data_IF_145634400226
#
_entry.id   IF_145634400226
#
_cell.length_a   1.000
_cell.length_b   1.000
_cell.length_c   1.000
_cell.angle_alpha   90.00
_cell.angle_beta   90.00
_cell.angle_gamma   90.00
#
_symmetry.space_group_name_H-M   'P 1'
#
loop_
_entity.id
_entity.type
_entity.pdbx_description
1 polymer ?
#
# COMPACT_ATOMS: atom_id res chain seq x y z
N UNK A 1 -5.66 -58.89 -6.52
CA UNK A 1 -4.49 -58.61 -5.84
C UNK A 1 -5.21 -57.52 -4.67
N UNK A 2 -5.28 -57.97 -3.53
CA UNK A 2 -5.86 -56.86 -2.27
C UNK A 2 -4.20 -56.51 -1.60
N UNK A 3 -3.64 -55.33 -1.46
CA UNK A 3 -3.12 -54.53 -0.15
C UNK A 3 -3.91 -53.16 -0.21
N UNK A 4 -3.38 -52.88 0.73
CA UNK A 4 -3.59 -52.96 2.41
C UNK A 4 -3.42 -52.09 3.27
N UNK A 5 -4.47 -51.41 3.38
CA UNK A 5 -4.65 -50.29 4.62
C UNK A 5 -4.28 -50.21 5.84
N UNK A 6 -3.29 -49.25 5.98
CA UNK A 6 -1.89 -49.65 7.35
C UNK A 6 -2.61 -48.36 8.26
N UNK A 7 -3.37 -48.65 9.35
CA UNK A 7 -3.82 -47.78 10.70
C UNK A 7 -2.92 -47.53 11.66
N UNK A 8 -2.11 -46.53 11.21
CA UNK A 8 -1.36 -46.21 12.43
C UNK A 8 -2.04 -45.03 13.65
N UNK A 9 -2.40 -45.64 14.74
CA UNK A 9 -2.59 -45.63 16.06
C UNK A 9 -1.38 -44.79 16.94
N UNK A 10 -1.41 -43.75 17.24
CA UNK A 10 -0.56 -43.00 17.95
C UNK A 10 -1.21 -42.33 19.42
N UNK A 11 -1.47 -43.22 20.89
CA UNK A 11 -1.80 -42.94 22.11
C UNK A 11 -0.38 -41.59 22.56
N UNK A 12 -0.22 -40.82 22.89
CA UNK A 12 0.41 -39.99 23.88
C UNK A 12 -0.80 -39.02 24.54
N UNK A 13 -0.61 -39.94 26.01
CA UNK A 13 -1.16 -39.07 27.16
C UNK A 13 0.27 -38.92 27.91
N UNK A 14 -0.24 -37.69 28.20
CA UNK A 14 0.69 -36.71 28.82
C UNK A 14 -0.11 -35.72 29.77
N UNK A 15 -0.10 -36.03 31.03
CA UNK A 15 -0.76 -35.19 32.07
C UNK A 15 -0.09 -34.26 32.79
N UNK A 16 0.27 -32.85 32.05
CA UNK A 16 0.98 -32.25 32.91
C UNK A 16 0.49 -31.04 33.59
N UNK A 17 0.38 -30.70 34.74
CA UNK A 17 -0.99 -29.91 35.27
C UNK A 17 -0.60 -28.30 35.33
N UNK A 18 -1.44 -27.73 34.31
CA UNK A 18 -1.71 -26.43 34.13
C UNK A 18 -1.79 -25.29 34.92
N UNK A 19 -0.50 -24.37 35.81
CA UNK A 19 -0.98 -23.60 36.46
C UNK A 19 -1.69 -22.05 35.37
N UNK A 20 -2.82 -22.22 35.70
CA UNK A 20 -3.72 -21.27 34.96
C UNK A 20 -3.24 -20.19 35.66
N UNK A 21 -2.15 -19.33 35.20
CA UNK A 21 -2.37 -17.69 35.59
C UNK A 21 -3.25 -17.54 34.71
N UNK A 22 -4.36 -16.32 35.76
CA UNK A 22 -5.37 -15.59 35.04
C UNK A 22 -4.74 -14.44 33.94
N UNK A 23 -5.31 -14.77 33.12
CA UNK A 23 -5.00 -13.74 32.23
C UNK A 23 -5.57 -12.91 32.06
N UNK A 24 -4.90 -11.36 32.79
CA UNK A 24 -5.87 -10.56 32.87
C UNK A 24 -6.07 -9.79 31.73
N UNK A 25 -7.77 -9.88 31.39
CA UNK A 25 -8.03 -9.24 30.00
C UNK A 25 -7.65 -7.79 30.44
N UNK A 26 -6.66 -7.41 29.57
CA UNK A 26 -5.96 -6.48 29.01
C UNK A 26 -7.28 -5.81 27.79
N UNK A 27 -8.30 -5.39 28.10
CA UNK A 27 -9.55 -4.45 26.84
C UNK A 27 -8.64 -3.51 26.67
N UNK A 28 -8.33 -3.39 25.59
CA UNK A 28 -7.04 -2.89 24.31
C UNK A 28 -7.57 -1.38 24.74
N UNK A 29 -7.51 0.00 24.74
CA UNK A 29 -8.03 1.10 25.40
C UNK A 29 -8.71 1.17 23.68
N UNK A 30 -10.28 1.59 24.30
CA UNK A 30 -11.31 2.36 23.14
C UNK A 30 -10.61 3.64 22.29
N UNK A 31 -9.63 3.11 21.60
CA UNK A 31 -9.29 4.41 20.63
C UNK A 31 -10.70 5.05 19.82
N UNK A 32 -10.72 5.98 20.17
CA UNK A 32 -11.69 6.98 19.75
C UNK A 32 -11.42 7.68 18.67
N UNK A 33 -12.03 6.69 17.62
CA UNK A 33 -11.55 7.21 16.17
C UNK A 33 -12.73 8.73 15.88
N UNK A 34 -12.09 9.76 16.42
CA UNK A 34 -12.87 10.93 15.65
C UNK A 34 -12.29 11.09 14.72
N UNK A 35 -13.00 10.47 13.60
CA UNK A 35 -13.31 10.91 11.95
C UNK A 35 -13.53 12.51 12.22
N UNK A 36 -12.72 13.20 12.15
CA UNK A 36 -12.64 14.15 11.61
C UNK A 36 -12.82 14.48 10.00
N UNK A 37 -14.06 14.94 9.29
CA UNK A 37 -14.10 14.76 8.28
C UNK A 37 -12.79 15.99 7.41
N UNK A 38 -11.24 16.16 7.94
CA UNK A 38 -10.16 17.16 7.42
C UNK A 38 -10.11 16.10 6.13
N UNK A 39 -10.80 17.56 4.96
CA UNK A 39 -10.05 17.38 3.55
C UNK A 39 -8.73 17.04 3.56
N UNK A 40 -7.53 16.36 3.03
CA UNK A 40 -6.35 15.68 3.58
C UNK A 40 -5.69 17.11 2.94
N UNK A 41 -4.73 17.57 3.84
CA UNK A 41 -4.10 19.01 3.27
C UNK A 41 -3.14 18.76 2.16
N UNK A 42 -2.53 17.38 1.86
CA UNK A 42 -1.61 16.47 0.88
C UNK A 42 -2.48 15.73 0.29
N UNK A 43 -2.43 16.16 -1.28
CA UNK A 43 -2.71 15.23 -2.44
C UNK A 43 -2.08 14.85 -3.26
N UNK A 44 -2.38 13.24 -3.53
CA UNK A 44 -1.02 12.44 -4.21
C UNK A 44 -2.22 12.34 -5.23
N UNK A 45 -1.09 12.44 -6.64
CA UNK A 45 -1.73 12.14 -8.28
C UNK A 45 -0.83 11.21 -8.54
N UNK A 46 -1.23 10.45 -9.54
CA UNK A 46 -0.32 9.77 -10.40
C UNK A 46 -0.12 9.71 -11.67
N UNK A 47 0.42 9.12 -12.41
CA UNK A 47 0.86 8.95 -13.79
C UNK A 47 1.14 7.65 -14.15
N UNK A 48 1.07 7.00 -15.28
CA UNK A 48 1.27 5.70 -16.11
C UNK A 48 2.39 6.24 -16.91
N UNK A 49 4.03 6.24 -16.30
CA UNK A 49 4.94 6.27 -17.23
C UNK A 49 5.96 5.18 -17.40
N UNK A 50 5.37 4.30 -17.41
CA UNK A 50 5.83 2.76 -18.12
C UNK A 50 4.37 1.11 -17.56
N UNK A 51 4.38 0.54 -18.54
CA UNK A 51 3.27 -0.32 -18.27
C UNK A 51 3.94 -1.49 -19.30
N UNK A 52 4.17 -2.64 -17.90
CA UNK A 52 4.94 -4.08 -19.11
C UNK A 52 3.63 -4.92 -18.28
N UNK A 53 3.61 -6.37 -19.40
CA UNK A 53 3.19 -7.53 -19.02
C UNK A 53 3.72 -8.30 -19.07
N UNK A 54 4.31 -9.43 -17.11
CA UNK A 54 5.00 -10.04 -17.36
C UNK A 54 4.14 -11.43 -17.35
N UNK A 55 5.23 -12.59 -18.06
CA UNK A 55 4.47 -13.68 -17.74
C UNK A 55 4.22 -14.09 -16.12
N UNK A 56 2.64 -14.81 -16.21
CA UNK A 56 2.54 -15.42 -14.83
C UNK A 56 2.60 -16.90 -15.10
N UNK A 57 1.57 -17.38 -14.77
CA UNK A 57 1.22 -19.23 -14.83
C UNK A 57 0.18 -19.29 -15.90
N UNK A 58 -0.46 -20.00 -15.87
CA UNK A 58 -1.12 -20.76 -16.83
C UNK A 58 -2.35 -19.50 -17.04
N UNK A 59 -2.97 -19.11 -16.10
CA UNK A 59 -4.03 -18.27 -16.07
C UNK A 59 -3.91 -17.06 -16.00
N UNK A 60 -2.82 -16.34 -16.01
CA UNK A 60 -2.44 -15.23 -15.30
C UNK A 60 -1.24 -14.68 -15.56
N UNK A 61 -1.02 -13.31 -15.87
CA UNK A 61 0.00 -12.50 -16.34
C UNK A 61 0.09 -11.50 -15.15
N UNK A 62 1.53 -10.93 -14.70
CA UNK A 62 1.43 -9.52 -13.74
C UNK A 62 1.29 -8.53 -14.88
N UNK A 63 0.41 -7.48 -14.24
CA UNK A 63 0.39 -6.28 -15.09
C UNK A 63 1.70 -4.91 -13.90
N UNK A 64 2.59 -4.56 -14.34
CA UNK A 64 3.87 -3.83 -13.75
C UNK A 64 3.96 -2.29 -14.53
N UNK A 65 3.07 -1.73 -13.44
CA UNK A 65 3.48 -0.26 -13.70
C UNK A 65 4.10 0.54 -13.35
N UNK A 66 5.23 1.19 -13.63
CA UNK A 66 5.85 2.60 -13.56
C UNK A 66 5.27 3.73 -13.06
N UNK A 67 4.95 4.23 -12.07
CA UNK A 67 4.09 5.45 -12.00
C UNK A 67 4.93 6.11 -11.78
N UNK A 68 4.75 7.66 -12.02
CA UNK A 68 5.28 8.94 -11.39
C UNK A 68 4.49 9.39 -10.41
N UNK A 69 4.46 9.09 -9.15
CA UNK A 69 4.08 10.12 -7.87
C UNK A 69 3.66 11.80 -7.42
N UNK A 70 2.98 12.27 -7.52
CA UNK A 70 2.95 14.26 -7.39
C UNK A 70 2.48 14.12 -6.57
N UNK A 71 3.14 14.57 -5.18
CA UNK A 71 2.45 15.20 -4.15
C UNK A 71 2.50 16.47 -4.13
N UNK A 72 1.11 17.13 -3.61
CA UNK A 72 1.39 18.32 -3.58
C UNK A 72 0.22 19.04 -2.63
N UNK A 73 1.23 19.91 -1.88
CA UNK A 73 0.38 20.48 -0.90
C UNK A 73 -0.87 21.79 -0.98
N UNK A 74 -1.93 21.34 -0.50
CA UNK A 74 -3.06 21.73 -0.98
C UNK A 74 -3.46 22.85 0.30
N UNK A 75 -3.00 22.94 0.87
CA UNK A 75 -2.91 23.59 2.17
C UNK A 75 -2.40 24.94 2.12
N UNK A 76 -2.43 26.13 2.99
CA UNK A 76 -2.05 27.15 3.46
C UNK A 76 -0.59 27.11 4.04
N UNK A 77 -0.53 26.23 4.91
CA UNK A 77 0.78 25.48 5.74
C UNK A 77 1.84 24.96 5.14
N UNK A 78 3.06 25.15 5.14
CA UNK A 78 4.17 24.95 4.57
C UNK A 78 4.23 23.05 5.37
N UNK A 79 3.94 22.01 4.38
CA UNK A 79 3.96 20.54 4.96
C UNK A 79 5.84 20.20 4.61
N UNK A 80 5.99 19.50 5.58
CA UNK A 80 7.18 18.64 5.56
C UNK A 80 7.38 16.90 5.05
N UNK A 81 7.49 16.89 4.34
CA UNK A 81 7.02 15.26 3.42
C UNK A 81 8.85 14.55 3.58
N UNK A 82 8.41 13.31 4.14
CA UNK A 82 10.04 12.73 4.20
C UNK A 82 10.43 12.34 2.26
N UNK A 83 11.12 12.39 1.69
CA UNK A 83 11.36 12.01 0.48
C UNK A 83 12.10 10.15 -0.08
N UNK A 84 11.55 9.42 1.15
CA UNK A 84 12.05 8.43 0.28
C UNK A 84 11.09 7.82 0.76
N UNK A 85 9.68 8.11 0.23
CA UNK A 85 8.60 7.63 -0.11
C UNK A 85 8.71 7.22 -1.83
N UNK A 86 8.57 5.71 -1.79
CA UNK A 86 7.86 4.75 -2.78
C UNK A 86 8.09 3.55 -2.71
N UNK A 87 7.45 3.43 -1.77
CA UNK A 87 6.53 1.74 -1.34
C UNK A 87 5.03 2.01 -1.22
N UNK A 88 4.41 1.30 -2.07
CA UNK A 88 3.12 1.33 -2.16
C UNK A 88 2.84 0.15 -1.04
N UNK A 89 2.00 0.68 -0.07
CA UNK A 89 1.34 0.08 1.31
C UNK A 89 0.00 -0.51 1.25
N UNK A 90 -0.88 -0.06 -0.14
CA UNK A 90 -1.83 -0.51 -0.76
C UNK A 90 -2.63 -0.32 -2.16
N UNK A 91 -2.78 -1.41 -2.88
CA UNK A 91 -3.62 -1.54 -3.81
C UNK A 91 -5.15 -1.30 -3.88
N UNK A 92 -5.38 -0.40 -5.02
CA UNK A 92 -7.01 -0.70 -4.73
C UNK A 92 -7.69 -0.31 -5.98
N UNK A 93 -8.35 -0.92 -6.62
CA UNK A 93 -8.32 -0.99 -7.92
C UNK A 93 -10.30 -1.33 -8.29
N UNK A 94 -10.92 -0.38 -9.00
CA UNK A 94 -12.58 -0.24 -9.63
C UNK A 94 -12.51 -0.73 -10.54
N UNK A 95 -13.67 -0.98 -11.40
CA UNK A 95 -14.24 -1.16 -12.55
C UNK A 95 -14.49 0.26 -13.33
N UNK A 96 -13.86 0.87 -14.35
CA UNK A 96 -14.50 2.39 -15.05
C UNK A 96 -15.19 2.31 -16.41
N UNK A 97 -16.37 2.93 -16.05
CA UNK A 97 -17.19 2.23 -17.54
C UNK A 97 -17.97 3.91 -17.63
N UNK A 98 -17.51 4.04 -19.37
CA UNK A 98 -18.25 5.34 -19.73
C UNK A 98 -18.08 6.54 -18.97
N UNK A 99 -16.58 6.80 -18.46
CA UNK A 99 -16.31 7.70 -17.79
C UNK A 99 -16.43 7.82 -16.03
N UNK A 100 -17.24 7.02 -15.69
CA UNK A 100 -17.67 6.70 -14.12
C UNK A 100 -16.75 5.79 -13.68
N UNK A 101 -16.08 5.82 -12.29
CA UNK A 101 -15.87 4.68 -11.40
C UNK A 101 -17.25 3.86 -10.99
N UNK A 102 -17.35 2.74 -10.74
CA UNK A 102 -17.97 2.09 -10.72
C UNK A 102 -18.06 0.98 -9.54
N UNK A 103 -19.07 0.99 -8.52
CA UNK A 103 -19.10 -0.51 -7.53
C UNK A 103 -17.56 -0.64 -6.79
N UNK A 104 -17.72 -1.22 -6.26
CA UNK A 104 -16.64 -1.74 -4.61
C UNK A 104 -15.77 -1.76 -5.57
N UNK A 105 -14.31 -2.02 -4.63
CA UNK A 105 -13.08 -2.54 -5.30
C UNK A 105 -13.20 -4.08 -5.49
N UNK A 106 -12.32 -3.97 -6.75
CA UNK A 106 -12.39 -5.88 -7.51
C UNK A 106 -10.89 -6.34 -6.89
N UNK A 107 -9.86 -5.41 -6.67
CA UNK A 107 -9.04 -5.57 -6.08
C UNK A 107 -8.45 -4.56 -4.92
N UNK A 108 -8.34 -5.11 -3.66
CA UNK A 108 -8.10 -4.26 -2.32
C UNK A 108 -7.39 -5.12 -1.75
N UNK A 109 -5.87 -4.74 -1.89
CA UNK A 109 -4.36 -5.77 -1.81
C UNK A 109 -3.82 -4.72 -0.45
N UNK A 110 -3.33 -5.44 0.59
CA UNK A 110 -2.52 -4.33 1.53
C UNK A 110 -1.39 -5.39 1.14
N UNK A 111 -0.13 -4.61 1.06
CA UNK A 111 1.57 -5.21 0.60
C UNK A 111 2.15 -4.72 2.01
N UNK A 112 2.57 -6.05 2.63
CA UNK A 112 3.16 -6.06 3.73
C UNK A 112 4.78 -5.62 3.43
N UNK A 113 5.26 -4.51 3.51
CA UNK A 113 6.53 -4.27 3.38
C UNK A 113 7.52 -4.59 4.61
N UNK A 114 8.51 -5.64 3.74
CA UNK A 114 9.28 -6.15 4.49
C UNK A 114 10.66 -5.39 4.23
N UNK A 115 11.41 -4.53 4.94
CA UNK A 115 12.05 -3.72 4.59
C UNK A 115 13.64 -4.38 5.05
N UNK A 116 14.36 -5.05 4.15
CA UNK A 116 15.54 -5.55 4.15
C UNK A 116 16.77 -5.09 4.08
N UNK A 117 16.39 -3.64 3.98
CA UNK A 117 17.86 -2.47 3.90
C UNK A 117 18.03 -2.11 5.49
N UNK A 118 19.23 -1.56 5.34
CA UNK A 118 19.51 -0.74 6.52
C UNK A 118 18.43 -0.10 7.02
N UNK A 119 17.96 0.18 8.11
CA UNK A 119 16.73 1.23 8.61
C UNK A 119 17.44 2.49 8.66
N UNK A 120 16.76 3.25 7.86
CA UNK A 120 16.86 4.46 7.93
C UNK A 120 16.07 5.27 9.05
N UNK A 121 17.24 5.83 10.08
CA UNK A 121 17.12 6.47 11.22
C UNK A 121 16.79 7.93 10.88
N UNK A 122 16.02 8.58 11.50
CA UNK A 122 16.01 10.20 11.45
C UNK A 122 16.54 10.95 12.63
N UNK A 123 17.60 11.42 11.98
CA UNK A 123 18.33 12.27 12.83
C UNK A 123 17.88 13.35 13.62
N UNK A 124 18.19 13.83 15.14
CA UNK A 124 17.02 14.47 15.68
C UNK A 124 17.07 15.82 15.89
N UNK A 125 18.78 16.22 14.98
CA UNK A 125 18.73 17.68 15.06
C UNK A 125 18.44 18.64 13.76
N UNK A 126 17.72 18.04 12.56
CA UNK A 126 18.09 18.88 11.97
C UNK A 126 16.89 18.21 10.52
N UNK A 127 15.73 19.17 10.02
CA UNK A 127 15.13 18.65 8.28
C UNK A 127 16.52 18.23 7.44
N UNK A 128 16.81 17.33 7.29
CA UNK A 128 18.37 17.11 6.97
C UNK A 128 17.60 16.81 4.82
N UNK A 129 18.75 16.57 4.08
CA UNK A 129 18.44 15.93 3.18
C UNK A 129 17.52 15.05 2.57
N UNK A 130 16.62 14.33 3.38
CA UNK A 130 15.79 13.35 3.70
C UNK A 130 14.12 13.68 3.54
N UNK A 131 14.32 15.18 3.42
CA UNK A 131 12.81 15.88 3.79
C UNK A 131 12.73 17.29 2.75
N UNK A 132 11.86 17.62 2.29
CA UNK A 132 11.13 18.34 1.04
C UNK A 132 10.43 19.38 2.15
N UNK A 133 10.40 20.45 2.27
CA UNK A 133 9.24 21.34 2.79
C UNK A 133 8.41 22.27 1.48
N UNK A 134 7.36 21.68 1.71
CA UNK A 134 6.19 22.20 0.77
C UNK A 134 5.58 23.20 0.61
N UNK A 135 5.63 24.76 0.03
CA UNK A 135 5.10 25.80 0.29
C UNK A 135 3.25 25.17 -0.18
N UNK A 136 2.71 26.36 0.23
CA UNK A 136 1.05 26.17 -0.86
C UNK A 136 1.31 25.85 -2.18
N UNK A 137 0.99 25.07 -2.76
CA UNK A 137 0.68 24.67 -4.08
C UNK A 137 1.70 23.81 -4.29
N UNK A 138 3.15 24.08 -4.04
CA UNK A 138 4.09 23.43 -3.79
C UNK A 138 4.11 22.01 -4.18
N UNK A 139 4.96 21.37 -5.02
CA UNK A 139 4.41 19.31 -5.24
C UNK A 139 6.59 19.19 -5.63
N UNK A 140 6.41 17.88 -4.62
CA UNK A 140 6.91 16.80 -4.88
C UNK A 140 7.25 15.93 -5.73
N UNK A 141 8.09 15.31 -6.73
CA UNK A 141 7.67 14.40 -7.30
C UNK A 141 8.71 13.49 -7.29
N UNK A 142 8.88 11.89 -7.51
CA UNK A 142 9.09 10.70 -7.46
C UNK A 142 8.28 9.66 -7.96
N UNK A 143 9.11 8.74 -8.04
CA UNK A 143 8.94 7.33 -9.09
C UNK A 143 8.47 5.98 -7.74
N UNK A 144 7.57 5.37 -8.37
CA UNK A 144 7.26 4.44 -7.44
C UNK A 144 6.92 2.85 -8.52
N UNK A 145 7.05 1.63 -8.60
CA UNK A 145 6.19 0.04 -8.98
C UNK A 145 5.55 -0.28 -8.24
N UNK A 146 4.68 -0.49 -8.80
CA UNK A 146 3.64 -1.50 -8.52
C UNK A 146 2.93 -2.11 -9.40
N UNK A 147 2.02 -3.18 -9.39
CA UNK A 147 1.39 -3.76 -9.95
C UNK A 147 0.64 -5.01 -9.72
N UNK A 148 -0.31 -5.51 -10.22
CA UNK A 148 -1.55 -6.55 -9.96
C UNK A 148 -1.74 -7.85 -11.09
N UNK A 149 -2.55 -8.72 -10.37
CA UNK A 149 -2.14 -9.75 -11.50
C UNK A 149 -3.53 -9.53 -12.51
N UNK A 150 -3.20 -9.68 -13.65
CA UNK A 150 -4.59 -9.93 -14.87
C UNK A 150 -4.58 -10.98 -15.15
N UNK A 151 -6.18 -11.80 -15.72
CA UNK A 151 -6.12 -12.82 -16.19
C UNK A 151 -6.05 -12.85 -17.71
N UNK A 152 -5.66 -14.11 -18.30
CA UNK A 152 -5.84 -14.01 -19.86
C UNK A 152 -6.92 -14.19 -20.79
N UNK A 153 -7.94 -14.80 -19.92
CA UNK A 153 -9.22 -14.84 -20.42
C UNK A 153 -9.92 -13.81 -19.69
N UNK A 154 -10.96 -13.07 -20.40
CA UNK A 154 -12.02 -12.23 -20.08
C UNK A 154 -13.10 -12.88 -19.51
N UNK A 155 -13.44 -14.07 -19.19
CA UNK A 155 -14.50 -15.11 -18.50
C UNK A 155 -13.75 -15.67 -17.56
N UNK A 156 -12.40 -15.65 -17.64
CA UNK A 156 -12.18 -15.92 -15.89
C UNK A 156 -12.83 -14.90 -14.95
N UNK A 157 -12.77 -15.85 -13.85
CA UNK A 157 -12.44 -14.80 -12.23
C UNK A 157 -11.83 -15.66 -11.04
N UNK A 158 -10.80 -14.25 -11.29
CA UNK A 158 -9.46 -15.40 -10.47
C UNK A 158 -9.89 -14.02 -9.16
N UNK A 159 -9.74 -14.54 -7.84
CA UNK A 159 -9.76 -13.68 -6.74
C UNK A 159 -8.43 -12.56 -6.93
N UNK A 160 -8.23 -11.40 -7.15
CA UNK A 160 -7.41 -10.35 -6.87
C UNK A 160 -7.12 -10.09 -8.09
N UNK A 161 -7.17 -10.46 -9.17
CA UNK A 161 -7.07 -10.59 -10.46
C UNK A 161 -7.97 -8.99 -10.95
N UNK A 162 -7.52 -9.02 -12.49
CA UNK A 162 -8.51 -7.64 -13.01
C UNK A 162 -8.43 -8.91 -14.73
N UNK A 163 -9.54 -8.61 -15.13
CA UNK A 163 -9.69 -9.24 -16.57
C UNK A 163 -9.53 -7.59 -17.31
N UNK A 164 -9.04 -8.55 -19.14
CA UNK A 164 -9.18 -7.32 -19.77
C UNK A 164 -10.25 -5.95 -19.80
N UNK A 165 -9.77 -4.87 -19.74
CA UNK A 165 -10.31 -3.46 -20.14
C UNK A 165 -10.22 -2.76 -19.24
N UNK A 166 -11.39 -1.20 -19.06
CA UNK A 166 -10.81 0.25 -18.20
C UNK A 166 -11.02 0.08 -16.78
N UNK A 167 -10.03 0.47 -16.02
CA UNK A 167 -9.77 0.55 -14.60
C UNK A 167 -9.70 1.85 -14.04
N UNK A 168 -9.82 2.16 -12.89
CA UNK A 168 -9.32 3.28 -11.70
C UNK A 168 -8.36 2.37 -11.25
N UNK A 169 -7.25 2.87 -11.02
CA UNK A 169 -6.04 2.66 -9.84
C UNK A 169 -6.09 3.97 -8.69
N UNK A 170 -5.98 3.59 -7.44
CA UNK A 170 -5.72 3.83 -6.55
C UNK A 170 -4.88 3.27 -5.67
N UNK A 171 -3.82 4.15 -5.07
CA UNK A 171 -2.49 3.19 -4.46
C UNK A 171 -2.45 3.89 -3.37
N UNK A 172 -1.89 3.45 -1.79
CA UNK A 172 -1.73 4.43 -0.70
C UNK A 172 -0.33 3.95 -0.78
N UNK A 173 0.56 5.28 -0.19
CA UNK A 173 1.90 5.48 0.05
C UNK A 173 1.92 5.83 1.43
N UNK A 174 2.83 5.24 2.50
CA UNK A 174 3.13 5.45 3.47
C UNK A 174 4.03 6.71 3.78
N UNK A 175 3.54 7.92 4.01
CA UNK A 175 4.71 8.73 4.35
C UNK A 175 6.10 9.12 5.12
N UNK A 176 5.87 8.06 6.52
CA UNK A 176 6.48 8.23 7.45
C UNK A 176 7.13 7.10 8.05
N UNK A 177 8.64 6.95 8.08
CA UNK A 177 9.32 5.84 7.67
C UNK A 177 9.71 4.96 9.14
N UNK A 178 9.44 5.93 9.89
CA UNK A 178 9.62 5.89 11.39
C UNK A 178 8.51 5.23 12.57
N UNK A 179 8.59 5.32 13.96
CA UNK A 179 7.61 4.85 14.55
C UNK A 179 6.43 5.87 14.90
N UNK A 180 4.81 5.80 15.05
CA UNK A 180 4.29 6.89 15.26
C UNK A 180 4.79 7.92 16.74
N UNK A 181 5.33 7.31 17.53
CA UNK A 181 6.25 7.82 18.89
C UNK A 181 7.00 9.02 18.12
N UNK A 182 7.68 8.75 17.62
CA UNK A 182 8.75 9.58 16.57
C UNK A 182 8.03 10.53 15.83
N UNK A 183 6.89 10.10 14.83
CA UNK A 183 6.28 11.24 14.10
C UNK A 183 5.88 12.33 15.08
N UNK A 184 5.28 11.70 16.07
CA UNK A 184 4.53 13.09 16.87
C UNK A 184 5.44 13.78 17.76
N UNK A 185 6.58 13.19 18.27
CA UNK A 185 7.84 14.22 19.29
C UNK A 185 8.13 15.23 17.51
N UNK A 186 8.82 14.56 16.11
CA UNK A 186 8.80 15.44 15.18
C UNK A 186 8.57 16.45 14.78
N UNK A 187 6.90 16.17 14.79
CA UNK A 187 5.94 16.96 14.74
C UNK A 187 5.40 18.11 15.03
N UNK A 188 6.24 18.38 16.91
CA UNK A 188 6.11 19.11 17.41
C UNK A 188 7.28 20.16 17.43
N UNK A 189 8.49 18.77 17.47
CA UNK A 189 9.95 19.95 16.96
C UNK A 189 9.91 20.60 16.13
N UNK A 190 9.70 20.07 15.10
CA UNK A 190 9.62 20.64 13.43
C UNK A 190 8.36 21.54 13.42
N UNK A 191 7.51 22.39 14.31
CA UNK A 191 6.42 22.63 14.22
C UNK A 191 6.55 24.09 13.46
N UNK A 192 7.34 24.81 13.82
CA UNK A 192 8.31 26.27 13.38
C UNK A 192 8.25 26.25 11.99
N UNK A 193 9.17 25.14 11.40
CA UNK A 193 9.49 25.08 9.83
C UNK A 193 8.07 24.55 9.08
N UNK A 194 6.78 23.86 9.27
CA UNK A 194 5.83 22.93 8.80
C UNK A 194 5.30 21.59 9.91
N UNK A 195 3.99 21.40 8.93
CA UNK A 195 3.13 20.27 9.63
C UNK A 195 4.02 18.94 9.20
N UNK A 196 4.81 18.49 9.83
CA UNK A 196 5.41 17.06 9.32
C UNK A 196 4.03 16.55 9.26
N UNK A 197 4.12 15.29 7.91
CA UNK A 197 2.81 14.81 7.44
C UNK A 197 3.43 13.61 7.61
N UNK A 198 2.83 12.63 8.01
CA UNK A 198 3.05 11.23 8.95
C UNK A 198 2.24 10.59 8.77
N UNK A 199 0.87 11.15 8.29
CA UNK A 199 0.10 9.97 7.98
C UNK A 199 0.03 8.97 6.37
N UNK A 200 -0.14 8.27 5.60
CA UNK A 200 -0.62 7.65 4.65
C UNK A 200 -1.24 8.68 3.67
N UNK A 201 -1.09 8.51 2.46
CA UNK A 201 -1.99 9.25 1.49
C UNK A 201 -2.35 8.26 0.43
N UNK A 202 -3.26 8.17 0.30
CA UNK A 202 -3.78 7.92 -0.94
C UNK A 202 -4.64 8.71 -2.18
N UNK A 203 -3.89 7.87 -3.61
CA UNK A 203 -3.55 8.76 -4.41
C UNK A 203 -5.40 9.45 -5.05
N UNK A 204 -5.09 10.33 -5.78
CA UNK A 204 -6.46 10.17 -6.70
C UNK A 204 -6.75 8.97 -7.24
N UNK A 205 -7.75 8.70 -8.13
CA UNK A 205 -8.28 7.62 -9.02
C UNK A 205 -7.14 7.77 -10.44
N UNK A 206 -6.49 6.88 -11.12
CA UNK A 206 -5.54 6.88 -12.45
C UNK A 206 -5.97 6.04 -12.86
N UNK A 207 -6.84 6.48 -14.05
CA UNK A 207 -7.20 5.59 -15.02
C UNK A 207 -6.39 4.44 -15.58
N UNK A 208 -6.08 4.02 -15.90
CA UNK A 208 -5.59 2.38 -16.62
C UNK A 208 -6.21 1.54 -17.77
N UNK A 209 -5.70 1.46 -18.47
CA UNK A 209 -6.16 -0.12 -19.35
C UNK A 209 -5.62 -1.27 -19.16
N UNK A 210 -5.94 -2.59 -19.20
CA UNK A 210 -5.77 -3.82 -19.26
C UNK A 210 -5.79 -4.55 -20.90
N UNK A 211 -4.87 -4.30 -21.77
CA UNK A 211 -5.11 -4.84 -23.06
C UNK A 211 -5.69 -5.98 -22.95
N UNK A 212 -6.34 -6.63 -23.35
CA UNK A 212 -6.69 -7.76 -24.26
C UNK A 212 -5.48 -8.86 -24.83
N UNK A 213 -4.96 -8.20 -25.97
CA UNK A 213 -4.19 -8.74 -26.75
C UNK A 213 -2.95 -8.04 -26.37
N UNK A 214 -2.14 -8.80 -25.49
CA UNK A 214 -1.05 -7.93 -24.75
C UNK A 214 0.56 -8.75 -25.41
N UNK A 215 1.59 -7.96 -25.18
CA UNK A 215 2.92 -8.24 -25.62
C UNK A 215 3.51 -8.83 -24.02
N UNK A 216 3.12 -10.12 -24.07
CA UNK A 216 4.23 -10.61 -22.54
C UNK A 216 5.74 -10.82 -22.80
N UNK A 217 6.30 -10.73 -21.43
CA UNK A 217 7.99 -10.30 -21.64
C UNK A 217 8.03 -11.18 -20.12
N UNK A 218 9.09 -11.83 -20.39
CA UNK A 218 9.81 -12.23 -19.01
C UNK A 218 10.43 -10.90 -18.26
N UNK A 219 9.56 -10.65 -16.54
CA UNK A 219 10.17 -9.85 -16.05
C UNK A 219 11.03 -10.29 -14.97
N UNK A 220 12.02 -9.60 -14.62
CA UNK A 220 12.75 -9.95 -13.32
C UNK A 220 12.36 -9.77 -12.40
#
# INVERSE_FOLDING_TARGET
MKLGCLLVLFLFYSEDAAMLRPYLHFEPPKVLQIAENQQPSLQLTTVIIGQKYCRGDADLDGVRLNLRLRFTNINKQPIILYKGISNVSAIMIRRHTEGKVVGPFIVKSSLTLVNTGRKVRVKSSSLGEMFVILQSGESFETETITGTFVTRDKSSQIAGAVNPGEYALQIEIPTWPESNYLAVKYKHQWKPKGDLWSNPVVSQPMLFNVAEQRKIEDCP
#
